data_IF_960592730296
#
_entry.id   IF_960592730296
#
_cell.length_a   1.000
_cell.length_b   1.000
_cell.length_c   1.000
_cell.angle_alpha   90.00
_cell.angle_beta   90.00
_cell.angle_gamma   90.00
#
_symmetry.space_group_name_H-M   'P 1'
#
loop_
_entity.id
_entity.type
_entity.pdbx_description
1 polymer ?
#
# COMPACT_ATOMS: atom_id res chain seq x y z
N UNK A 1 -11.20 -9.36 25.37
CA UNK A 1 -12.60 -8.84 24.05
C UNK A 1 -11.72 -9.20 23.13
N UNK A 2 -12.54 -10.36 22.77
CA UNK A 2 -12.81 -11.20 21.15
C UNK A 2 -12.57 -10.36 19.94
N UNK A 3 -12.08 -10.46 19.29
CA UNK A 3 -12.25 -9.41 18.28
C UNK A 3 -13.18 -9.94 17.26
N UNK A 4 -13.83 -9.16 17.13
CA UNK A 4 -14.88 -9.77 15.87
C UNK A 4 -14.84 -10.40 14.52
N UNK A 5 -15.75 -11.44 14.46
CA UNK A 5 -15.14 -12.87 13.29
C UNK A 5 -14.72 -11.95 12.18
N UNK A 6 -15.24 -11.19 11.80
CA UNK A 6 -15.54 -10.82 10.33
C UNK A 6 -13.69 -9.63 10.37
N UNK A 7 -13.28 -9.84 11.21
CA UNK A 7 -11.89 -8.98 11.54
C UNK A 7 -11.02 -10.00 11.52
N UNK A 8 -11.28 -11.05 11.98
CA UNK A 8 -10.30 -11.75 12.59
C UNK A 8 -9.56 -12.44 10.59
N UNK A 9 -7.89 -12.90 10.89
CA UNK A 9 -7.62 -13.68 9.93
C UNK A 9 -8.48 -14.63 9.45
N UNK A 10 -8.88 -15.26 7.94
CA UNK A 10 -9.15 -16.08 7.59
C UNK A 10 -8.71 -17.50 7.78
N UNK A 11 -7.55 -17.96 8.35
CA UNK A 11 -6.71 -18.89 9.04
C UNK A 11 -7.19 -19.36 10.70
N UNK A 12 -7.81 -18.39 11.02
CA UNK A 12 -8.60 -18.55 12.59
C UNK A 12 -9.91 -19.71 12.42
N UNK A 13 -9.16 -20.73 12.81
CA UNK A 13 -11.09 -21.99 12.97
C UNK A 13 -12.04 -21.45 13.37
N UNK A 14 -12.26 -20.33 14.06
CA UNK A 14 -13.71 -19.61 14.37
C UNK A 14 -13.52 -18.58 13.18
N UNK A 15 -12.91 -18.44 12.39
CA UNK A 15 -13.36 -17.39 11.74
C UNK A 15 -14.17 -18.24 9.82
N UNK A 16 -13.62 -19.39 10.03
CA UNK A 16 -14.65 -20.71 9.14
C UNK A 16 -15.94 -20.30 9.06
N UNK A 17 -17.19 -20.31 8.58
CA UNK A 17 -18.25 -20.45 8.68
C UNK A 17 -18.78 -18.86 8.36
N UNK A 18 -18.05 -17.76 8.20
CA UNK A 18 -18.48 -16.04 8.08
C UNK A 18 -20.21 -16.43 7.09
N UNK A 19 -20.62 -15.49 7.60
CA UNK A 19 -22.47 -15.55 7.13
C UNK A 19 -22.25 -14.72 5.85
N UNK A 20 -23.26 -14.26 4.85
CA UNK A 20 -23.42 -13.52 3.91
C UNK A 20 -23.10 -12.02 4.39
N UNK A 21 -23.58 -11.49 5.17
CA UNK A 21 -23.49 -10.31 5.66
C UNK A 21 -22.11 -10.38 6.33
N UNK A 22 -21.78 -11.23 7.45
CA UNK A 22 -19.94 -10.86 7.56
C UNK A 22 -19.36 -10.46 6.36
N UNK A 23 -19.02 -11.18 5.37
CA UNK A 23 -18.32 -11.29 4.36
C UNK A 23 -18.36 -10.13 3.66
N UNK A 24 -19.41 -9.24 3.67
CA UNK A 24 -19.96 -7.99 2.96
C UNK A 24 -19.19 -6.74 3.59
N UNK A 25 -19.65 -7.11 4.87
CA UNK A 25 -18.74 -6.26 5.77
C UNK A 25 -17.79 -6.32 6.05
N UNK A 26 -16.68 -7.24 6.16
CA UNK A 26 -15.65 -7.39 5.72
C UNK A 26 -14.69 -7.04 3.99
N UNK A 27 -15.59 -7.12 3.32
CA UNK A 27 -15.64 -6.71 1.91
C UNK A 27 -15.51 -4.95 2.02
N UNK A 28 -16.46 -4.21 2.66
CA UNK A 28 -16.68 -3.02 3.01
C UNK A 28 -15.59 -2.39 3.92
N UNK A 29 -14.77 -3.01 4.47
CA UNK A 29 -13.78 -2.85 5.36
C UNK A 29 -12.87 -2.98 5.15
N UNK A 30 -11.91 -3.93 4.42
CA UNK A 30 -10.51 -4.74 3.69
C UNK A 30 -10.74 -3.50 1.78
N UNK A 31 -11.71 -3.56 1.42
CA UNK A 31 -11.51 -3.31 0.02
C UNK A 31 -10.73 -2.35 -0.44
N UNK A 32 -11.47 -0.93 0.47
CA UNK A 32 -10.48 0.52 0.45
C UNK A 32 -9.41 0.25 0.48
N UNK A 33 -8.65 -0.30 1.94
CA UNK A 33 -7.04 -0.47 2.08
C UNK A 33 -6.42 -1.50 1.10
N UNK A 34 -7.06 -2.34 0.20
CA UNK A 34 -6.80 -2.87 -1.03
C UNK A 34 -6.32 -2.02 -1.99
N UNK A 35 -7.63 -0.96 -2.45
CA UNK A 35 -7.27 -0.53 -3.24
C UNK A 35 -6.05 0.74 -2.58
N UNK A 36 -6.19 1.68 -1.75
CA UNK A 36 -5.16 2.03 -1.62
C UNK A 36 -3.46 1.55 -1.65
N UNK A 37 -3.02 0.74 -1.41
CA UNK A 37 -2.17 -0.21 -1.34
C UNK A 37 -1.95 -1.31 -2.41
N UNK A 38 -3.29 -0.95 -3.14
CA UNK A 38 -2.62 -1.48 -4.94
C UNK A 38 -2.58 -0.29 -5.53
N UNK A 39 -3.16 0.56 -5.56
CA UNK A 39 -3.03 2.22 -6.24
C UNK A 39 -1.71 2.28 -6.88
N UNK A 40 -0.51 2.42 -5.52
CA UNK A 40 0.79 2.67 -5.77
C UNK A 40 1.53 2.09 -6.87
N UNK A 41 0.92 0.58 -7.48
CA UNK A 41 1.35 -0.37 -8.26
C UNK A 41 0.92 0.30 -9.69
N UNK A 42 -0.46 0.84 -9.56
CA UNK A 42 -0.88 1.21 -10.89
C UNK A 42 -0.26 2.44 -11.52
N UNK A 43 -0.40 3.56 -10.56
CA UNK A 43 0.66 4.49 -10.68
C UNK A 43 2.21 3.87 -11.69
N UNK A 44 2.58 3.19 -10.41
CA UNK A 44 4.03 3.04 -10.76
C UNK A 44 4.00 2.63 -12.36
N UNK A 45 3.10 1.75 -12.69
CA UNK A 45 2.94 1.45 -13.89
C UNK A 45 2.34 2.62 -15.14
N UNK A 46 1.26 3.03 -15.23
CA UNK A 46 1.07 4.58 -15.64
C UNK A 46 2.29 5.38 -15.81
N UNK A 47 2.66 5.54 -14.73
CA UNK A 47 3.86 6.97 -14.81
C UNK A 47 5.69 5.86 -15.16
N UNK A 48 5.59 4.67 -15.16
CA UNK A 48 7.03 4.16 -15.65
C UNK A 48 7.39 5.03 -16.77
N UNK A 49 6.71 4.92 -17.56
CA UNK A 49 7.70 5.83 -18.83
C UNK A 49 8.23 7.54 -18.17
N UNK A 50 7.53 8.05 -17.66
CA UNK A 50 7.29 9.64 -17.09
C UNK A 50 8.68 9.18 -15.94
N UNK A 51 8.77 7.83 -15.32
CA UNK A 51 9.88 7.55 -14.07
C UNK A 51 11.06 7.78 -14.37
N UNK A 52 10.88 6.90 -16.14
CA UNK A 52 12.50 6.70 -16.50
C UNK A 52 13.08 7.75 -16.95
N UNK A 53 12.31 8.81 -17.89
CA UNK A 53 12.59 10.31 -18.00
C UNK A 53 13.27 10.98 -17.11
N UNK A 54 12.96 11.02 -15.86
CA UNK A 54 12.90 11.67 -14.65
C UNK A 54 14.19 10.98 -13.79
N UNK A 55 14.49 9.85 -14.12
CA UNK A 55 15.86 9.16 -13.55
C UNK A 55 17.04 9.52 -13.91
N UNK A 56 16.80 10.57 -15.64
CA UNK A 56 18.16 10.70 -16.19
C UNK A 56 18.53 12.72 -15.46
N UNK A 57 17.67 13.07 -14.50
CA UNK A 57 17.51 14.13 -13.57
C UNK A 57 17.97 13.93 -12.22
N UNK A 58 18.36 12.49 -12.14
CA UNK A 58 18.05 11.87 -10.44
C UNK A 58 19.26 12.43 -10.17
N UNK A 59 21.00 12.53 -10.95
CA UNK A 59 21.92 13.22 -10.33
C UNK A 59 22.16 14.42 -9.71
N UNK A 60 21.88 15.12 -10.64
CA UNK A 60 21.25 16.82 -10.06
C UNK A 60 20.35 17.17 -8.92
N UNK A 61 19.23 16.25 -8.72
CA UNK A 61 18.23 16.38 -7.73
C UNK A 61 18.94 15.80 -6.22
N UNK A 62 20.28 15.04 -6.32
CA UNK A 62 20.56 14.33 -5.38
C UNK A 62 21.84 15.07 -4.62
N UNK A 63 22.26 16.00 -5.58
CA UNK A 63 22.99 17.02 -5.56
C UNK A 63 21.88 18.11 -4.28
N UNK A 64 21.27 18.97 -5.04
CA UNK A 64 20.12 19.75 -4.37
C UNK A 64 19.92 19.56 -3.18
N UNK A 65 19.48 18.13 -3.12
CA UNK A 65 19.22 17.14 -1.86
C UNK A 65 20.34 17.37 -0.47
N UNK A 66 21.15 16.83 -0.98
CA UNK A 66 22.16 16.54 -0.02
C UNK A 66 23.28 18.32 0.32
N UNK A 67 23.18 18.41 -0.80
CA UNK A 67 23.59 20.39 -0.64
C UNK A 67 22.60 21.31 0.11
N UNK A 68 21.29 21.52 0.53
CA UNK A 68 20.42 21.93 0.59
C UNK A 68 19.27 21.40 1.86
N UNK A 69 19.40 20.69 1.83
CA UNK A 69 18.17 20.10 2.93
C UNK A 69 17.14 20.93 3.45
N UNK A 70 17.73 22.02 3.64
CA UNK A 70 16.94 22.71 4.60
C UNK A 70 15.32 23.17 4.02
N UNK A 71 15.88 23.29 2.46
CA UNK A 71 15.01 23.95 1.44
C UNK A 71 14.04 22.90 1.35
N UNK A 72 14.76 21.99 1.22
CA UNK A 72 13.88 20.74 -0.03
C UNK A 72 13.55 19.66 0.88
N UNK A 73 13.14 19.95 2.14
CA UNK A 73 12.69 19.29 3.24
C UNK A 73 11.13 18.43 3.10
N UNK A 74 10.14 18.90 2.65
CA UNK A 74 8.82 18.38 2.10
C UNK A 74 9.34 17.54 0.84
N UNK A 75 10.11 17.99 -0.07
CA UNK A 75 9.86 16.99 -1.16
C UNK A 75 10.97 15.69 -0.75
N UNK A 76 11.81 16.25 0.05
CA UNK A 76 12.37 14.95 0.80
C UNK A 76 11.63 13.63 1.97
N UNK A 77 10.49 14.15 1.98
CA UNK A 77 9.61 13.80 3.31
C UNK A 77 8.66 13.01 2.36
N UNK A 78 8.38 13.80 1.24
CA UNK A 78 7.56 13.11 0.32
C UNK A 78 7.96 12.16 -0.61
N UNK A 79 9.27 12.14 -1.27
CA UNK A 79 9.77 11.21 -1.43
C UNK A 79 10.47 9.65 -0.74
N UNK A 80 10.32 9.89 0.57
CA UNK A 80 10.74 9.33 1.48
C UNK A 80 9.51 8.41 2.09
N UNK A 81 8.34 9.16 2.13
CA UNK A 81 7.10 8.77 2.07
C UNK A 81 6.26 7.93 1.04
N UNK A 82 6.64 8.60 -0.21
CA UNK A 82 6.15 7.85 -1.37
C UNK A 82 6.85 6.41 -1.46
N UNK A 83 8.16 6.21 -1.60
CA UNK A 83 8.78 5.35 -1.41
C UNK A 83 8.91 4.18 -0.64
N UNK A 84 8.53 4.63 0.94
CA UNK A 84 8.38 3.12 1.51
C UNK A 84 6.92 2.93 1.30
N UNK A 85 5.94 3.58 1.03
CA UNK A 85 4.82 3.33 0.85
C UNK A 85 4.74 2.47 -0.46
N UNK A 86 5.61 2.67 -1.41
CA UNK A 86 5.78 2.25 -2.83
C UNK A 86 6.51 0.38 -2.33
N UNK A 87 7.17 0.23 -1.42
CA UNK A 87 7.74 -0.99 -1.34
C UNK A 87 7.19 -2.06 -0.73
N UNK A 88 6.00 -1.03 0.72
CA UNK A 88 5.70 -1.72 1.37
C UNK A 88 4.13 -2.25 0.85
N UNK A 89 3.63 -1.11 -0.19
CA UNK A 89 1.90 -1.57 -0.55
C UNK A 89 1.80 -3.06 -1.16
N UNK A 90 2.86 -3.30 -1.72
CA UNK A 90 2.69 -4.78 -2.07
C UNK A 90 2.86 -5.89 -1.13
N UNK A 91 3.59 -5.60 -0.42
CA UNK A 91 3.16 -6.74 0.99
C UNK A 91 2.14 -6.91 1.83
N UNK A 92 1.29 -5.50 2.19
CA UNK A 92 0.14 -4.73 2.59
C UNK A 92 -0.67 -5.78 1.72
N UNK A 93 -1.01 -5.48 0.75
CA UNK A 93 -2.11 -5.53 -0.45
C UNK A 93 -1.71 -7.39 -0.26
N UNK A 94 -1.28 -7.83 -0.80
CA UNK A 94 -0.61 -9.30 -0.34
C UNK A 94 -1.20 -10.02 0.74
N UNK A 95 -0.48 -9.45 1.78
CA UNK A 95 -1.35 -9.82 3.40
C UNK A 95 -2.72 -9.24 3.40
N UNK A 96 -3.05 -8.37 3.20
CA UNK A 96 -5.11 -8.20 2.97
C UNK A 96 -5.85 -9.09 2.02
N UNK A 97 -5.12 -9.79 0.29
CA UNK A 97 -6.03 -10.54 -0.12
C UNK A 97 -5.81 -11.98 0.72
N UNK A 98 -4.62 -12.73 1.34
CA UNK A 98 -4.69 -13.70 1.73
C UNK A 98 -5.07 -13.81 3.11
N UNK A 99 -4.62 -13.16 3.91
CA UNK A 99 -5.49 -13.24 5.52
C UNK A 99 -6.84 -12.51 5.81
N UNK A 100 -7.29 -11.57 4.96
CA UNK A 100 -8.87 -11.28 5.33
C UNK A 100 -10.00 -11.60 4.34
N UNK A 101 -9.31 -11.30 3.17
CA UNK A 101 -10.29 -11.17 1.68
C UNK A 101 -10.44 -12.59 0.89
N UNK A 102 -11.33 -12.95 1.07
CA UNK A 102 -11.92 -14.71 0.47
C UNK A 102 -11.45 -14.87 -0.94
N UNK A 103 -10.58 -14.21 -1.84
CA UNK A 103 -10.41 -14.50 -3.13
C UNK A 103 -8.93 -15.26 -3.47
N UNK A 104 -8.73 -16.67 -2.47
CA UNK A 104 -8.10 -17.10 -2.38
C UNK A 104 -8.80 -18.51 -2.63
#
# INVERSE_FOLDING_TARGET
MLMPKYLRPIRDVEAHKLTGLEKAVRMVIFCPFLLVFSFPRAVLLTFAPVALLIVMFVPAAIDSFINEPGTYRYEIAAVLGFGTLLLFSNMLAKAIRRYFLPFG
#
